data_IF_303175324406
#
_entry.id   IF_303175324406
#
_cell.length_a   1.000
_cell.length_b   1.000
_cell.length_c   1.000
_cell.angle_alpha   90.00
_cell.angle_beta   90.00
_cell.angle_gamma   90.00
#
_symmetry.space_group_name_H-M   'P 1'
#
loop_
_entity.id
_entity.type
_entity.pdbx_description
1 polymer ?
#
# COMPACT_ATOMS: atom_id res chain seq x y z
N UNK A 1 0.27 -16.76 -16.57
CA UNK A 1 -0.25 -16.56 -18.15
C UNK A 1 1.34 -17.02 -19.08
N UNK A 2 2.43 -16.40 -18.91
CA UNK A 2 3.24 -16.11 -19.30
C UNK A 2 3.89 -17.64 -19.22
N UNK A 3 3.61 -18.94 -18.10
CA UNK A 3 4.67 -20.16 -18.33
C UNK A 3 2.94 -21.40 -18.70
N UNK A 4 1.76 -20.44 -18.81
CA UNK A 4 0.90 -21.54 -19.45
C UNK A 4 0.30 -21.14 -21.08
N UNK A 5 -0.25 -19.96 -20.84
CA UNK A 5 -0.23 -19.67 -22.86
C UNK A 5 1.18 -18.81 -23.76
N UNK A 6 1.80 -18.15 -22.64
CA UNK A 6 3.00 -17.60 -23.53
C UNK A 6 4.36 -18.96 -23.91
N UNK A 7 3.95 -20.10 -23.61
CA UNK A 7 5.07 -20.95 -23.35
C UNK A 7 5.17 -21.13 -24.68
N UNK A 8 3.62 -21.17 -25.81
CA UNK A 8 3.61 -21.95 -27.09
C UNK A 8 3.31 -20.91 -28.03
N UNK A 9 2.82 -19.59 -27.01
CA UNK A 9 2.56 -18.33 -28.35
C UNK A 9 3.38 -16.89 -28.03
N UNK A 10 4.73 -16.82 -28.44
CA UNK A 10 5.14 -15.66 -27.53
C UNK A 10 4.53 -14.10 -27.83
N UNK A 11 3.32 -13.67 -28.43
CA UNK A 11 1.84 -12.80 -28.52
C UNK A 11 1.64 -12.89 -27.21
N UNK A 12 1.03 -13.82 -26.34
CA UNK A 12 0.88 -14.17 -25.12
C UNK A 12 1.60 -14.13 -23.82
N UNK A 13 3.00 -13.58 -23.83
CA UNK A 13 3.47 -13.01 -23.10
C UNK A 13 3.77 -12.08 -22.70
N UNK A 14 3.59 -11.72 -21.22
CA UNK A 14 3.82 -10.76 -20.64
C UNK A 14 5.13 -9.41 -20.90
N UNK A 15 4.58 -8.34 -21.63
CA UNK A 15 5.67 -7.24 -22.01
C UNK A 15 6.23 -6.99 -20.48
N UNK A 16 7.55 -6.31 -20.88
CA UNK A 16 8.20 -6.36 -19.59
C UNK A 16 7.72 -4.65 -18.64
N UNK A 17 6.96 -4.00 -19.25
CA UNK A 17 5.97 -2.93 -18.32
C UNK A 17 4.98 -4.06 -17.70
N UNK A 18 4.35 -5.29 -17.92
CA UNK A 18 3.30 -5.99 -17.47
C UNK A 18 4.14 -6.31 -16.28
N UNK A 19 5.46 -6.70 -16.52
CA UNK A 19 5.87 -7.69 -15.06
C UNK A 19 6.37 -6.57 -14.39
N UNK A 20 6.70 -4.84 -14.50
CA UNK A 20 7.16 -4.37 -13.96
C UNK A 20 5.92 -3.78 -12.83
N UNK A 21 4.93 -3.53 -13.20
CA UNK A 21 3.87 -3.29 -12.88
C UNK A 21 2.98 -4.48 -11.72
N UNK A 22 3.52 -5.76 -12.04
CA UNK A 22 2.85 -6.67 -11.01
C UNK A 22 4.32 -7.01 -10.01
N UNK A 23 4.99 -6.81 -10.30
CA UNK A 23 6.18 -6.95 -9.63
C UNK A 23 6.09 -5.29 -8.64
N UNK A 24 5.74 -4.55 -8.67
CA UNK A 24 5.46 -3.09 -7.98
C UNK A 24 4.00 -3.33 -7.10
N UNK A 25 3.15 -4.01 -7.76
CA UNK A 25 2.19 -4.72 -6.51
C UNK A 25 2.25 -5.67 -5.85
N UNK A 26 3.18 -6.38 -6.31
CA UNK A 26 3.46 -7.46 -5.04
C UNK A 26 4.39 -6.93 -3.98
N UNK A 27 5.01 -6.13 -4.32
CA UNK A 27 5.94 -5.24 -3.44
C UNK A 27 5.05 -4.27 -2.34
N UNK A 28 3.64 -3.64 -2.72
CA UNK A 28 2.83 -3.35 -1.86
C UNK A 28 2.18 -4.35 -1.31
N UNK A 29 1.85 -6.02 -1.74
CA UNK A 29 1.16 -6.71 -0.80
C UNK A 29 2.01 -7.44 -0.17
N UNK A 30 3.25 -7.17 0.24
CA UNK A 30 4.15 -8.26 0.80
C UNK A 30 3.76 -7.90 3.03
N UNK A 31 3.88 -9.10 2.97
CA UNK A 31 3.39 -8.79 4.87
C UNK A 31 4.50 -10.24 4.94
N UNK A 32 5.03 -9.38 6.58
CA UNK A 32 6.34 -10.43 7.02
C UNK A 32 5.53 -11.75 7.86
N UNK A 33 6.11 -12.66 7.69
CA UNK A 33 5.78 -14.16 8.42
C UNK A 33 5.87 -13.55 10.15
N UNK A 34 4.87 -13.83 11.21
CA UNK A 34 5.14 -13.46 12.41
C UNK A 34 5.69 -14.71 13.00
N UNK A 35 6.34 -15.80 12.07
CA UNK A 35 7.02 -17.12 12.82
C UNK A 35 8.40 -16.77 12.41
N UNK A 36 9.34 -16.83 13.44
CA UNK A 36 11.10 -16.16 13.31
C UNK A 36 11.42 -17.87 12.54
N UNK A 37 10.52 -19.09 12.37
CA UNK A 37 10.76 -20.15 12.12
C UNK A 37 10.23 -20.32 10.50
N UNK A 38 9.71 -19.41 10.20
CA UNK A 38 9.23 -19.53 8.57
C UNK A 38 10.14 -19.09 7.56
N UNK A 39 10.83 -20.52 6.62
CA UNK A 39 11.73 -20.04 5.70
C UNK A 39 11.17 -19.15 4.54
N UNK A 40 10.22 -19.03 4.48
CA UNK A 40 9.85 -18.30 3.32
C UNK A 40 9.74 -16.23 3.75
N UNK A 41 9.75 -16.16 5.54
CA UNK A 41 9.84 -14.95 5.62
C UNK A 41 8.79 -13.82 5.34
N UNK A 42 8.32 -13.66 3.84
CA UNK A 42 7.75 -12.80 3.38
C UNK A 42 6.63 -13.28 2.25
N UNK A 43 5.79 -13.04 2.17
CA UNK A 43 4.80 -13.46 1.27
C UNK A 43 3.56 -12.65 0.83
N UNK A 44 2.51 -12.53 0.03
CA UNK A 44 2.09 -11.69 -0.57
C UNK A 44 0.67 -11.54 -0.45
N UNK A 45 -0.23 -10.38 0.74
CA UNK A 45 -0.92 -10.77 1.52
C UNK A 45 -2.50 -9.70 0.62
N UNK A 46 -2.72 -10.96 -0.25
CA UNK A 46 -4.10 -10.15 -0.60
C UNK A 46 -5.42 -10.40 -0.18
N UNK A 47 -5.67 -11.42 0.65
CA UNK A 47 -6.97 -11.97 0.90
C UNK A 47 -7.01 -11.18 2.10
N UNK A 48 -7.54 -10.39 2.60
CA UNK A 48 -7.90 -9.68 4.31
C UNK A 48 -8.97 -10.94 5.29
N UNK A 49 -9.87 -11.91 4.64
CA UNK A 49 -10.12 -12.92 5.36
C UNK A 49 -9.22 -13.74 6.08
N UNK A 50 -8.54 -13.85 5.21
CA UNK A 50 -7.27 -14.85 5.60
C UNK A 50 -5.83 -14.55 5.89
N UNK A 51 -5.72 -14.57 7.14
CA UNK A 51 -4.39 -14.60 8.05
C UNK A 51 -3.28 -14.67 8.54
N UNK A 52 -3.56 -16.14 7.83
CA UNK A 52 -2.36 -17.02 7.84
C UNK A 52 -1.51 -16.89 6.69
N UNK A 53 0.32 -17.35 7.47
CA UNK A 53 1.09 -17.21 6.25
C UNK A 53 0.43 -18.67 5.40
N UNK A 54 0.85 -18.30 4.17
CA UNK A 54 0.31 -19.75 3.72
C UNK A 54 1.54 -20.85 3.39
N UNK A 55 2.70 -20.48 3.88
CA UNK A 55 4.03 -21.56 3.83
C UNK A 55 3.80 -22.02 5.22
N UNK A 56 3.61 -21.43 6.06
CA UNK A 56 3.76 -21.60 7.72
C UNK A 56 2.37 -22.48 8.92
N UNK A 57 1.44 -22.17 7.74
CA UNK A 57 -0.19 -21.74 8.32
C UNK A 57 -0.22 -21.08 9.48
N UNK A 58 0.91 -19.91 10.62
CA UNK A 58 1.08 -18.99 11.53
C UNK A 58 -0.08 -17.81 11.31
N UNK A 59 -0.61 -17.39 12.28
CA UNK A 59 -1.77 -16.72 11.75
C UNK A 59 -0.73 -15.29 12.28
N UNK A 60 -0.86 -14.34 11.66
CA UNK A 60 -0.69 -13.37 12.15
C UNK A 60 -0.84 -12.74 13.32
N UNK A 61 0.29 -11.94 14.50
CA UNK A 61 -0.42 -12.19 16.02
C UNK A 61 -1.14 -10.75 16.27
N UNK A 62 -1.34 -9.65 15.13
CA UNK A 62 -1.53 -8.12 15.09
C UNK A 62 -2.61 -8.26 14.26
N UNK A 63 -3.33 -7.49 13.85
CA UNK A 63 -4.33 -6.40 13.38
C UNK A 63 -3.48 -6.19 11.80
N UNK A 64 -3.73 -6.38 11.08
CA UNK A 64 -3.35 -5.91 9.68
C UNK A 64 -3.82 -4.95 8.89
N UNK A 65 -3.17 -3.59 8.75
CA UNK A 65 -4.26 -2.53 7.87
C UNK A 65 -3.85 -2.52 6.59
N UNK A 66 -4.99 -2.36 5.57
CA UNK A 66 -4.83 -2.97 4.50
C UNK A 66 -5.24 -1.52 3.67
N UNK A 67 -4.63 -0.65 2.39
CA UNK A 67 -5.08 0.89 2.28
C UNK A 67 -5.77 0.70 0.78
N UNK A 68 -6.43 0.60 0.57
CA UNK A 68 -7.35 0.40 -0.95
C UNK A 68 -6.91 1.89 -1.13
N UNK A 69 -6.71 2.04 -2.53
CA UNK A 69 -6.19 3.48 -2.83
C UNK A 69 -7.68 3.91 -3.88
N UNK A 70 -7.85 5.31 -4.09
CA UNK A 70 -8.79 5.57 -4.66
C UNK A 70 -8.26 6.77 -5.67
N UNK A 71 -9.09 7.33 -6.51
CA UNK A 71 -8.41 8.42 -7.40
C UNK A 71 -9.77 9.06 -7.79
N UNK A 72 -9.33 10.68 -7.50
CA UNK A 72 -10.41 11.67 -7.89
C UNK A 72 -10.91 11.59 -9.61
N UNK A 73 -12.12 10.95 -9.60
CA UNK A 73 -12.21 10.75 -11.21
C UNK A 73 -13.41 12.36 -11.54
N UNK A 74 -14.15 13.02 -10.40
CA UNK A 74 -14.53 14.27 -10.41
C UNK A 74 -14.38 14.67 -9.19
N UNK A 75 -14.76 16.26 -9.32
CA UNK A 75 -15.36 16.62 -7.63
C UNK A 75 -15.86 16.08 -7.29
N UNK A 76 -15.41 15.54 -6.06
CA UNK A 76 -16.22 13.97 -4.53
C UNK A 76 -16.51 12.87 -5.08
N UNK A 77 -16.22 12.75 -6.61
CA UNK A 77 -16.55 11.51 -7.03
C UNK A 77 -14.95 10.56 -6.99
N UNK A 78 -14.22 10.25 -6.08
CA UNK A 78 -13.85 8.59 -6.54
C UNK A 78 -13.66 7.41 -6.75
N UNK A 79 -13.32 6.77 -7.61
CA UNK A 79 -12.82 5.45 -8.12
C UNK A 79 -11.33 4.72 -7.68
N UNK A 80 -11.89 3.18 -7.58
CA UNK A 80 -11.01 2.09 -7.52
C UNK A 80 -10.02 2.18 -8.60
N UNK A 81 -8.41 1.92 -7.96
CA UNK A 81 -7.36 2.06 -9.14
C UNK A 81 -6.62 0.62 -8.55
N UNK A 82 -7.75 -0.54 -7.93
CA UNK A 82 -7.21 -2.01 -7.64
C UNK A 82 -6.09 -1.83 -7.40
N UNK A 83 -5.13 -0.68 -6.65
CA UNK A 83 -3.89 -0.51 -5.79
C UNK A 83 -4.30 -0.58 -4.63
N UNK A 84 -3.60 -1.43 -3.87
CA UNK A 84 -3.75 -1.92 -2.48
C UNK A 84 -2.38 -1.60 -1.79
N UNK A 85 -2.07 -1.20 -0.52
CA UNK A 85 -0.97 -1.19 0.38
C UNK A 85 -0.77 -2.13 1.96
N UNK A 86 -0.18 -2.71 1.77
CA UNK A 86 -0.58 -3.55 2.77
C UNK A 86 0.31 -2.73 4.04
N UNK A 87 -0.06 -3.01 5.42
CA UNK A 87 1.09 -2.29 6.34
C UNK A 87 1.22 -3.09 7.22
N UNK A 88 2.94 -2.90 7.42
CA UNK A 88 3.54 -3.70 8.20
C UNK A 88 4.60 -2.38 8.98
N UNK A 89 5.30 -2.79 10.06
CA UNK A 89 6.10 -1.82 11.18
C UNK A 89 6.85 -1.23 9.87
N UNK A 90 7.76 0.19 9.66
CA UNK A 90 8.68 0.46 8.84
C UNK A 90 8.07 0.26 7.46
N UNK A 91 6.70 -0.25 7.13
CA UNK A 91 6.38 0.55 5.65
C UNK A 91 6.14 1.91 5.70
N UNK A 92 7.13 1.73 4.10
CA UNK A 92 6.83 3.35 3.63
C UNK A 92 5.58 3.45 2.93
N UNK A 93 5.33 4.66 2.70
CA UNK A 93 4.79 5.68 1.34
C UNK A 93 5.34 6.69 0.81
N UNK A 94 5.21 6.40 -0.32
CA UNK A 94 6.21 7.15 -1.24
C UNK A 94 5.23 7.97 -2.58
N UNK A 95 5.92 8.85 -3.14
CA UNK A 95 4.87 9.95 -3.91
C UNK A 95 4.24 8.80 -5.33
N UNK A 96 4.86 8.03 -5.50
CA UNK A 96 3.73 6.96 -6.30
C UNK A 96 2.63 6.67 -5.70
N UNK A 97 2.61 6.19 -4.45
CA UNK A 97 1.00 5.75 -3.63
C UNK A 97 0.88 6.88 -3.71
N UNK A 98 0.52 8.14 -3.08
CA UNK A 98 0.17 9.54 -3.02
C UNK A 98 -0.27 10.03 -3.89
N UNK A 99 -0.12 10.16 -5.24
CA UNK A 99 -0.27 10.64 -6.71
C UNK A 99 -0.31 9.87 -8.02
N UNK A 100 -1.33 9.54 -8.23
CA UNK A 100 -1.28 8.38 -9.37
C UNK A 100 -0.67 8.64 -11.05
N UNK A 101 0.06 10.10 -11.10
CA UNK A 101 0.48 10.65 -11.77
C UNK A 101 1.97 10.50 -11.96
N UNK A 102 2.71 9.94 -10.88
CA UNK A 102 3.48 9.84 -10.73
C UNK A 102 3.97 8.08 -10.35
N UNK A 103 4.59 7.57 -11.98
CA UNK A 103 4.99 6.08 -11.86
C UNK A 103 6.16 5.85 -11.08
N UNK A 104 6.01 4.73 -10.29
CA UNK A 104 7.36 4.15 -9.94
C UNK A 104 8.04 3.25 -11.33
N UNK A 105 9.38 3.88 -11.28
CA UNK A 105 10.39 3.14 -12.25
C UNK A 105 12.08 3.36 -11.79
N UNK A 106 12.75 3.06 -12.78
CA UNK A 106 14.40 3.16 -12.79
C UNK A 106 14.16 4.33 -12.67
N UNK A 107 14.12 5.31 -13.30
CA UNK A 107 14.02 7.06 -13.79
C UNK A 107 14.15 7.52 -12.77
N UNK A 108 13.36 7.08 -11.77
CA UNK A 108 13.44 7.90 -10.41
C UNK A 108 14.24 8.66 -9.94
N UNK A 109 14.40 9.73 -9.38
CA UNK A 109 15.81 10.47 -8.55
C UNK A 109 16.00 9.81 -7.30
N UNK A 110 17.27 10.17 -6.79
CA UNK A 110 16.79 9.81 -5.48
C UNK A 110 15.99 10.52 -4.81
N UNK A 111 15.88 11.83 -4.87
CA UNK A 111 14.48 12.75 -4.13
C UNK A 111 13.58 12.16 -4.33
N UNK A 112 12.85 11.48 -5.19
CA UNK A 112 11.64 11.06 -5.75
C UNK A 112 11.48 9.64 -5.03
N UNK A 113 12.71 9.14 -5.09
CA UNK A 113 12.84 7.88 -3.92
C UNK A 113 12.51 7.68 -2.61
N UNK A 114 12.67 9.32 -2.45
CA UNK A 114 12.49 9.27 -0.10
C UNK A 114 11.33 8.87 -0.18
N UNK A 115 10.72 8.86 1.32
CA UNK A 115 9.68 8.19 1.65
C UNK A 115 8.56 9.66 2.13
N UNK A 116 7.50 9.86 1.37
CA UNK A 116 6.47 10.89 1.85
C UNK A 116 5.92 10.75 3.40
N UNK A 117 6.38 9.28 4.02
CA UNK A 117 5.80 8.97 5.78
C UNK A 117 6.28 7.49 5.77
N UNK A 118 5.86 7.05 6.85
CA UNK A 118 6.17 5.71 7.47
C UNK A 118 5.05 5.39 8.26
N UNK A 119 4.56 3.62 8.54
CA UNK A 119 3.88 3.24 9.29
C UNK A 119 4.53 2.90 10.33
N UNK A 120 4.16 3.19 11.57
CA UNK A 120 4.70 2.35 12.69
C UNK A 120 3.47 1.82 13.75
N UNK A 121 3.76 0.77 14.14
CA UNK A 121 3.09 -0.27 15.30
C UNK A 121 3.13 0.80 16.88
N UNK A 122 2.75 1.28 17.77
CA UNK A 122 2.84 1.67 19.04
C UNK A 122 1.67 1.99 19.71
N UNK A 123 2.04 1.41 21.13
CA UNK A 123 1.34 1.75 21.92
C UNK A 123 -0.65 1.03 21.52
N UNK A 124 -0.39 -0.68 20.60
CA UNK A 124 -1.61 -1.13 20.71
C UNK A 124 -1.90 -0.58 19.34
N UNK A 125 -1.60 0.43 18.63
CA UNK A 125 -2.26 1.34 17.74
C UNK A 125 -1.34 1.51 16.62
N UNK A 126 -1.84 1.63 15.16
CA UNK A 126 -1.15 1.62 14.34
C UNK A 126 -1.51 3.54 13.93
N UNK A 127 -0.26 3.80 13.20
CA UNK A 127 0.05 5.11 12.97
C UNK A 127 0.81 5.28 11.84
N UNK A 128 0.07 6.64 10.95
CA UNK A 128 0.76 7.01 9.79
C UNK A 128 1.80 8.05 10.46
N UNK A 129 3.18 8.61 10.14
CA UNK A 129 4.00 9.14 10.33
C UNK A 129 4.24 10.00 9.03
N UNK A 130 3.68 11.42 9.12
CA UNK A 130 3.61 12.57 7.70
C UNK A 130 5.05 12.98 7.98
N UNK A 131 5.58 12.65 6.85
CA UNK A 131 7.23 13.21 6.92
C UNK A 131 7.44 14.70 6.11
N UNK A 132 6.18 14.40 4.51
CA UNK A 132 6.66 15.01 3.63
C UNK A 132 5.45 15.73 2.85
N UNK A 133 3.93 15.42 3.28
CA UNK A 133 2.82 15.56 2.64
C UNK A 133 2.27 16.45 3.06
N UNK A 134 2.07 17.70 2.40
CA UNK A 134 2.25 18.91 2.91
C UNK A 134 0.62 19.20 2.59
N UNK A 135 -0.24 18.14 2.17
CA UNK A 135 -2.05 18.12 2.39
C UNK A 135 -2.51 17.26 2.87
N UNK A 136 -1.89 16.41 3.62
CA UNK A 136 -2.76 15.44 4.12
C UNK A 136 -3.52 15.59 4.96
N UNK A 137 -4.78 14.91 4.98
CA UNK A 137 -5.60 15.19 5.21
C UNK A 137 -6.84 14.02 5.74
N UNK A 138 -7.15 13.80 7.17
CA UNK A 138 -7.84 12.92 7.43
C UNK A 138 -9.25 13.20 7.14
N UNK A 139 -10.05 12.43 6.21
CA UNK A 139 -11.38 13.20 5.85
C UNK A 139 -12.47 12.67 6.40
N UNK A 140 -11.77 11.76 7.21
CA UNK A 140 -13.20 11.25 8.06
C UNK A 140 -13.67 12.26 9.66
N UNK A 141 -12.57 12.60 9.48
CA UNK A 141 -12.68 13.41 10.95
C UNK A 141 -12.30 15.06 10.42
N UNK A 142 -12.60 15.21 9.23
CA UNK A 142 -12.01 16.40 8.12
C UNK A 142 -10.85 17.30 9.24
N UNK A 143 -10.03 16.76 9.24
CA UNK A 143 -8.51 17.04 9.91
C UNK A 143 -7.13 16.99 9.12
N UNK A 144 -6.64 18.30 8.60
CA UNK A 144 -5.28 18.66 8.16
C UNK A 144 -4.39 17.94 9.23
N UNK A 145 -3.26 17.09 8.85
CA UNK A 145 -2.49 16.30 9.59
C UNK A 145 -1.16 17.30 8.93
N UNK A 146 -0.71 17.74 9.76
CA UNK A 146 0.74 18.31 9.36
C UNK A 146 2.27 17.56 9.01
N UNK A 147 3.21 18.16 9.00
CA UNK A 147 4.24 17.66 8.38
C UNK A 147 5.34 17.04 10.27
N UNK A 148 5.74 15.89 10.07
CA UNK A 148 5.97 15.95 11.38
C UNK A 148 5.07 15.16 12.24
N UNK A 149 3.44 15.21 12.04
CA UNK A 149 2.04 15.13 12.62
C UNK A 149 2.25 13.27 12.72
N UNK A 150 1.45 12.74 13.21
CA UNK A 150 1.02 11.55 13.33
C UNK A 150 -0.40 11.32 13.17
N UNK A 151 -1.01 9.96 12.30
CA UNK A 151 -2.50 10.15 12.20
C UNK A 151 -2.64 8.48 12.63
N UNK A 152 -3.82 8.55 13.70
CA UNK A 152 -3.87 6.50 14.19
C UNK A 152 -4.14 5.97 12.62
N UNK A 153 -4.59 5.13 12.54
CA UNK A 153 -4.75 4.42 11.28
C UNK A 153 -5.94 3.25 11.61
N UNK A 154 -7.01 3.40 11.22
CA UNK A 154 -8.38 2.85 11.74
C UNK A 154 -9.72 2.42 11.11
N UNK A 155 -9.73 1.42 11.35
CA UNK A 155 -11.06 0.29 10.22
C UNK A 155 -12.12 1.51 9.86
N UNK A 156 -12.07 2.16 8.70
CA UNK A 156 -13.01 2.81 7.60
C UNK A 156 -12.90 4.25 7.32
N UNK A 157 -10.96 4.60 7.87
CA UNK A 157 -10.51 5.65 8.17
C UNK A 157 -10.27 6.17 6.65
N UNK A 158 -10.59 7.34 5.95
CA UNK A 158 -9.94 7.84 4.83
C UNK A 158 -8.86 9.27 4.70
N UNK A 159 -8.23 8.50 4.40
CA UNK A 159 -6.48 9.62 4.24
C UNK A 159 -6.49 10.23 2.92
N UNK A 160 -6.83 11.61 2.59
CA UNK A 160 -6.94 12.63 1.47
C UNK A 160 -4.95 12.12 1.38
N UNK A 161 -4.03 11.83 0.78
CA UNK A 161 -2.77 12.10 0.42
C UNK A 161 -2.29 13.40 0.16
N UNK A 162 -3.17 13.14 -1.61
CA UNK A 162 -2.82 14.90 -1.70
C UNK A 162 -3.94 15.52 -2.31
N UNK A 163 -4.04 17.04 -2.90
CA UNK A 163 -5.20 17.88 -3.25
C UNK A 163 -4.51 17.95 -4.11
N UNK A 164 -3.57 17.66 -5.13
CA UNK A 164 -2.76 18.29 -6.23
C UNK A 164 -3.64 17.07 -7.26
N UNK A 165 -3.52 17.30 -8.74
CA UNK A 165 -3.71 16.72 -9.83
C UNK A 165 -3.43 15.23 -9.50
N UNK A 166 -4.27 14.20 -9.97
CA UNK A 166 -3.80 13.21 -9.53
C UNK A 166 -3.79 12.48 -8.17
N UNK A 167 -4.08 13.32 -7.32
CA UNK A 167 -3.64 13.12 -5.72
C UNK A 167 -5.19 11.44 -5.40
N UNK A 168 -4.37 11.61 -4.31
CA UNK A 168 -4.99 9.47 -4.24
C UNK A 168 -5.75 9.50 -2.78
N UNK A 169 -7.20 8.97 -2.33
CA UNK A 169 -6.97 9.01 -0.84
C UNK A 169 -7.03 7.73 -0.38
N UNK A 170 -7.03 7.02 0.18
CA UNK A 170 -6.81 5.40 0.95
C UNK A 170 -8.43 5.33 2.00
N UNK A 171 -8.45 4.42 1.71
CA UNK A 171 -9.53 3.76 2.44
C UNK A 171 -8.85 2.72 3.07
N UNK A 172 -8.87 2.39 4.21
CA UNK A 172 -8.39 1.79 5.74
C UNK A 172 -9.34 0.37 5.59
N UNK A 173 -8.94 -0.60 5.64
CA UNK A 173 -9.82 -1.71 6.00
C UNK A 173 -8.23 -3.24 7.34
N UNK A 174 -9.38 -2.61 7.96
CA UNK A 174 -8.71 -3.88 9.18
C UNK A 174 -8.67 -5.29 9.26
N UNK A 175 -7.55 -5.99 8.72
CA UNK A 175 -8.00 -7.63 8.56
C UNK A 175 -7.71 -7.90 10.12
N UNK A 176 -8.54 -8.54 10.63
CA UNK A 176 -8.86 -9.47 12.22
C UNK A 176 -8.66 -10.50 12.18
N UNK A 177 -7.68 -11.32 12.90
CA UNK A 177 -7.52 -12.10 13.07
C UNK A 177 -9.24 -13.34 13.54
#
# INVERSE_FOLDING_TARGET
QAFIKGLHNPNDRPTADAWEQALIKTNDLKLECSSKQCEQKWFVFNNTNNTKCPFCGTKYNNTIPVLDLFYQFKPNVWKPENQRIVVYNNATLHQWHSNRNVLRNENLTDKEKISDGYFAFHNNKWVFVNQKLTSLKDVTEDKEIPIGSMVEITNGKKLLFSKEDGGRVAIITIANN
#
